data_IF_790757190597
#
_entry.id   IF_790757190597
#
_cell.length_a   1.000
_cell.length_b   1.000
_cell.length_c   1.000
_cell.angle_alpha   90.00
_cell.angle_beta   90.00
_cell.angle_gamma   90.00
#
_symmetry.space_group_name_H-M   'P 1'
#
loop_
_entity.id
_entity.type
_entity.pdbx_description
1 polymer ?
#
# COMPACT_ATOMS: atom_id res chain seq x y z
N UNK A 1 9.50 -17.85 -20.36
CA UNK A 1 8.75 -16.94 -20.67
C UNK A 1 8.07 -16.10 -19.03
N UNK A 2 8.87 -14.89 -19.08
CA UNK A 2 8.89 -14.38 -18.13
C UNK A 2 7.20 -13.92 -17.34
N UNK A 3 7.01 -13.86 -16.34
CA UNK A 3 6.11 -13.41 -16.03
C UNK A 3 5.81 -11.50 -15.98
N UNK A 4 4.54 -10.57 -16.43
CA UNK A 4 4.63 -9.46 -16.35
C UNK A 4 5.32 -9.18 -14.99
N UNK A 5 5.91 -7.62 -15.12
CA UNK A 5 6.33 -7.12 -13.50
C UNK A 5 5.22 -6.63 -12.55
N UNK A 6 4.10 -6.32 -13.70
CA UNK A 6 3.05 -6.15 -12.20
C UNK A 6 2.48 -7.41 -12.28
N UNK A 7 2.61 -8.60 -12.30
CA UNK A 7 1.62 -9.63 -11.51
C UNK A 7 1.84 -9.96 -10.29
N UNK A 8 1.21 -10.30 -9.69
CA UNK A 8 1.28 -10.28 -8.16
C UNK A 8 1.81 -11.49 -7.70
N UNK A 9 2.47 -11.89 -6.73
CA UNK A 9 3.12 -13.12 -6.31
C UNK A 9 2.20 -14.22 -6.69
N UNK A 10 2.82 -15.41 -7.02
CA UNK A 10 1.85 -16.29 -7.16
C UNK A 10 1.73 -17.22 -5.85
N UNK A 11 0.36 -16.70 -5.64
CA UNK A 11 0.11 -17.71 -4.54
C UNK A 11 -0.25 -19.20 -4.79
N UNK A 12 0.49 -19.90 -4.14
CA UNK A 12 0.34 -21.62 -4.88
C UNK A 12 -0.50 -21.73 -3.56
N UNK A 13 -2.01 -22.60 -3.70
CA UNK A 13 -2.77 -22.92 -2.35
C UNK A 13 -3.23 -24.44 -2.54
N UNK A 14 -2.79 -25.33 -1.99
CA UNK A 14 -2.99 -26.95 -2.50
C UNK A 14 -4.66 -26.66 -2.09
N UNK A 15 -5.46 -26.77 -3.23
CA UNK A 15 -6.89 -26.71 -3.54
C UNK A 15 -7.59 -28.19 -3.29
N UNK A 16 -7.97 -28.89 -2.35
CA UNK A 16 -8.72 -30.06 -2.23
C UNK A 16 -10.19 -30.26 -3.11
N UNK A 17 -10.43 -30.60 -4.05
CA UNK A 17 -11.80 -30.31 -4.32
C UNK A 17 -12.99 -30.59 -3.06
N UNK A 18 -12.74 -30.93 -2.00
CA UNK A 18 -13.63 -30.89 -0.61
C UNK A 18 -13.17 -29.58 0.11
N UNK A 19 -12.31 -28.46 -0.23
CA UNK A 19 -12.09 -27.17 0.32
C UNK A 19 -12.87 -26.19 -0.16
N UNK A 20 -14.63 -26.35 -0.44
CA UNK A 20 -15.87 -26.02 -0.46
C UNK A 20 -15.56 -25.74 1.18
N UNK A 21 -14.44 -25.48 1.95
CA UNK A 21 -14.46 -25.33 3.07
C UNK A 21 -15.66 -24.05 3.75
N UNK A 22 -16.50 -24.46 4.55
CA UNK A 22 -17.37 -23.41 5.29
C UNK A 22 -16.25 -23.85 6.54
N UNK A 23 -16.64 -22.34 6.60
CA UNK A 23 -15.59 -21.86 8.13
C UNK A 23 -16.02 -23.06 9.19
N UNK A 24 -15.22 -23.99 9.96
CA UNK A 24 -16.23 -24.67 10.70
C UNK A 24 -15.92 -23.90 12.07
N UNK A 25 -15.14 -22.64 11.90
CA UNK A 25 -15.64 -21.77 13.63
C UNK A 25 -14.81 -20.59 12.83
N UNK A 26 -16.59 -19.54 13.40
CA UNK A 26 -16.67 -18.11 12.95
C UNK A 26 -16.55 -17.49 14.43
N UNK A 27 -15.94 -16.34 14.26
CA UNK A 27 -15.26 -15.94 15.73
C UNK A 27 -15.70 -14.03 15.00
N UNK A 28 -16.69 -13.50 16.11
CA UNK A 28 -16.53 -12.49 16.07
C UNK A 28 -15.84 -10.74 17.05
N UNK A 29 -15.53 -10.14 16.13
CA UNK A 29 -14.51 -9.39 17.01
C UNK A 29 -15.09 -8.16 16.83
N UNK A 30 -15.45 -7.48 18.65
CA UNK A 30 -16.19 -5.97 18.68
C UNK A 30 -15.34 -5.23 19.59
N UNK A 31 -15.62 -3.85 19.33
CA UNK A 31 -15.09 -2.87 20.63
C UNK A 31 -16.02 -2.10 20.99
N UNK A 32 -15.93 -1.53 21.76
CA UNK A 32 -16.76 -0.12 22.48
C UNK A 32 -15.91 1.03 22.25
N UNK A 33 -14.37 1.13 22.38
CA UNK A 33 -13.32 1.91 22.79
C UNK A 33 -12.54 1.90 21.61
N UNK A 34 -12.98 1.37 20.81
CA UNK A 34 -11.54 1.24 19.41
C UNK A 34 -12.03 1.75 18.18
N UNK A 35 -11.44 2.47 17.52
CA UNK A 35 -12.35 2.00 15.89
C UNK A 35 -12.37 1.45 15.32
N UNK A 36 -13.22 0.88 14.34
CA UNK A 36 -12.77 -0.60 13.17
C UNK A 36 -11.90 -0.61 12.51
N UNK A 37 -10.84 0.47 12.04
CA UNK A 37 -9.44 0.58 11.36
C UNK A 37 -8.82 0.04 12.53
N UNK A 38 -8.59 0.38 14.01
CA UNK A 38 -7.81 0.04 15.00
C UNK A 38 -7.90 -1.60 15.17
N UNK A 39 -9.46 -1.95 15.15
CA UNK A 39 -9.74 -3.19 15.55
C UNK A 39 -9.37 -4.34 14.75
N UNK A 40 -9.42 -3.46 13.30
CA UNK A 40 -8.83 -4.30 12.01
C UNK A 40 -7.22 -4.43 11.87
N UNK A 41 -6.55 -3.94 12.40
CA UNK A 41 -4.88 -3.44 12.83
C UNK A 41 -4.80 -4.83 13.57
N UNK A 42 -5.37 -4.18 14.45
CA UNK A 42 -5.06 -5.57 16.26
C UNK A 42 -5.27 -6.87 15.42
N UNK A 43 -6.73 -7.13 14.97
CA UNK A 43 -6.97 -8.88 14.06
C UNK A 43 -5.90 -9.04 12.98
N UNK A 44 -5.72 -8.34 12.64
CA UNK A 44 -4.12 -8.64 11.51
C UNK A 44 -3.51 -8.84 11.96
N UNK A 45 -2.21 -7.90 12.70
CA UNK A 45 -1.30 -8.68 13.43
C UNK A 45 -1.07 -9.15 14.54
N UNK A 46 -2.31 -9.53 15.33
CA UNK A 46 -2.44 -10.38 16.24
C UNK A 46 -2.98 -11.57 16.67
N UNK A 47 -4.31 -11.25 16.21
CA UNK A 47 -5.60 -12.08 16.35
C UNK A 47 -4.87 -13.56 15.07
N UNK A 48 -5.26 -12.29 13.72
CA UNK A 48 -4.95 -13.69 12.86
C UNK A 48 -3.47 -14.41 12.78
N UNK A 49 -2.00 -13.83 13.05
CA UNK A 49 -0.89 -14.68 13.10
C UNK A 49 -0.76 -15.64 14.29
N UNK A 50 -1.56 -15.45 15.99
CA UNK A 50 -1.91 -15.92 16.74
C UNK A 50 -2.95 -17.46 16.20
N UNK A 51 -3.58 -17.31 15.43
CA UNK A 51 -4.42 -18.26 15.06
C UNK A 51 -3.77 -19.09 14.11
N UNK A 52 -3.15 -18.68 12.89
CA UNK A 52 -2.42 -19.34 12.23
C UNK A 52 -1.64 -20.08 12.62
N UNK A 53 -1.01 -19.97 14.01
CA UNK A 53 0.53 -20.43 14.55
C UNK A 53 -0.71 -21.86 15.54
N UNK A 54 -2.09 -21.74 15.15
CA UNK A 54 -2.46 -23.04 16.35
C UNK A 54 -2.40 -24.57 15.49
N UNK A 55 -2.00 -25.48 15.99
CA UNK A 55 -2.07 -26.36 15.08
C UNK A 55 -3.32 -26.93 14.78
N UNK A 56 -3.65 -27.79 13.93
CA UNK A 56 -4.46 -27.33 12.89
C UNK A 56 -5.18 -26.73 12.79
N UNK A 57 -5.31 -25.42 12.27
CA UNK A 57 -5.59 -24.48 12.02
C UNK A 57 -4.91 -24.10 10.47
N UNK A 58 -5.82 -24.58 9.08
CA UNK A 58 -5.80 -24.47 7.85
C UNK A 58 -5.69 -23.05 7.22
N UNK A 59 -6.03 -22.10 7.66
CA UNK A 59 -6.65 -21.09 7.16
C UNK A 59 -7.46 -20.02 8.24
N UNK A 60 -7.13 -18.80 8.16
CA UNK A 60 -7.84 -18.03 8.51
C UNK A 60 -7.80 -16.69 7.48
N UNK A 61 -9.78 -16.63 7.46
CA UNK A 61 -10.10 -15.18 6.73
C UNK A 61 -10.31 -14.47 7.46
N UNK A 62 -10.45 -12.94 7.31
CA UNK A 62 -11.01 -11.85 8.16
C UNK A 62 -11.82 -11.02 6.82
N UNK A 63 -12.92 -11.21 7.27
CA UNK A 63 -14.43 -10.03 6.66
C UNK A 63 -14.71 -8.81 7.66
N UNK A 64 -15.17 -8.05 6.75
CA UNK A 64 -15.69 -6.78 7.33
C UNK A 64 -14.71 -6.08 7.79
N UNK A 65 -13.21 -6.16 7.78
CA UNK A 65 -12.10 -5.47 8.03
C UNK A 65 -12.20 -3.92 7.09
N UNK A 66 -11.21 -2.90 8.21
CA UNK A 66 -11.51 -1.65 7.76
C UNK A 66 -9.88 -1.53 7.02
N UNK A 67 -9.72 -1.72 5.64
CA UNK A 67 -8.13 -1.46 5.22
C UNK A 67 -7.38 0.06 5.14
N UNK A 68 -6.45 0.37 5.61
CA UNK A 68 -5.98 1.61 5.26
C UNK A 68 -5.51 1.85 3.71
N UNK A 69 -6.56 2.91 2.93
CA UNK A 69 -6.19 3.36 1.54
C UNK A 69 -5.71 4.79 1.92
N UNK A 70 -4.67 4.97 1.08
CA UNK A 70 -4.22 6.47 0.81
C UNK A 70 -5.02 6.94 -0.14
N UNK A 71 -5.92 7.48 -0.46
CA UNK A 71 -6.17 7.75 -1.68
C UNK A 71 -6.05 9.54 -2.49
N UNK A 72 -5.37 9.39 -3.53
CA UNK A 72 -5.03 10.76 -4.25
C UNK A 72 -5.81 11.53 -5.00
N UNK A 73 -6.47 12.14 -4.75
CA UNK A 73 -7.98 13.30 -5.73
C UNK A 73 -7.49 14.00 -6.36
N UNK A 74 -6.94 13.59 -7.58
CA UNK A 74 -6.61 14.62 -8.69
C UNK A 74 -7.10 15.96 -8.90
N UNK A 75 -6.90 17.19 -8.69
CA UNK A 75 -7.58 18.12 -9.00
C UNK A 75 -7.08 18.60 -10.41
N UNK A 76 -8.39 18.55 -11.50
CA UNK A 76 -8.11 18.97 -13.13
C UNK A 76 -7.25 20.07 -13.03
N UNK A 77 -7.92 21.24 -12.38
CA UNK A 77 -7.69 22.89 -13.08
C UNK A 77 -6.13 23.40 -12.03
N UNK A 78 -5.82 22.03 -11.38
CA UNK A 78 -4.41 22.45 -10.57
C UNK A 78 -3.53 22.24 -11.58
N UNK A 79 -3.85 20.57 -11.95
CA UNK A 79 -3.36 20.10 -13.03
C UNK A 79 -2.77 20.79 -14.61
N UNK A 80 -3.35 21.39 -14.88
CA UNK A 80 -3.64 22.47 -16.08
C UNK A 80 -3.32 23.47 -15.76
N UNK A 81 -2.80 24.01 -14.36
CA UNK A 81 -2.66 25.36 -14.22
C UNK A 81 -0.72 24.67 -14.57
N UNK A 82 -1.21 23.63 -13.74
CA UNK A 82 0.94 23.45 -14.09
C UNK A 82 1.22 22.47 -15.17
N UNK A 83 0.62 22.04 -16.16
CA UNK A 83 0.95 21.56 -16.97
C UNK A 83 1.42 19.95 -16.96
N UNK A 84 0.84 19.60 -15.64
CA UNK A 84 1.10 18.33 -15.25
C UNK A 84 -0.52 16.80 -16.17
N UNK A 85 0.51 16.28 -16.67
CA UNK A 85 -0.34 15.07 -16.98
C UNK A 85 -0.48 13.87 -16.15
N UNK A 86 -1.79 13.08 -16.35
CA UNK A 86 -2.04 12.04 -15.21
C UNK A 86 -0.95 10.93 -14.90
N UNK A 87 -0.44 10.72 -16.19
CA UNK A 87 0.21 10.18 -16.66
C UNK A 87 2.26 10.22 -15.42
N UNK A 88 2.17 11.82 -15.51
CA UNK A 88 3.26 11.75 -14.74
C UNK A 88 2.96 12.05 -13.58
N UNK A 89 1.79 12.13 -12.64
CA UNK A 89 1.73 11.41 -11.67
C UNK A 89 1.35 10.42 -10.89
N UNK A 90 0.82 8.97 -11.96
CA UNK A 90 1.37 7.83 -11.40
C UNK A 90 2.42 7.32 -11.73
N UNK A 91 2.96 8.05 -12.69
CA UNK A 91 4.90 7.22 -12.67
C UNK A 91 5.41 8.23 -11.53
N UNK A 92 5.39 8.87 -10.80
CA UNK A 92 5.97 9.96 -9.66
C UNK A 92 6.04 9.30 -8.54
N UNK A 93 4.29 8.81 -8.34
CA UNK A 93 3.58 7.48 -7.26
C UNK A 93 4.35 6.25 -7.18
N UNK A 94 5.14 5.66 -7.90
CA UNK A 94 5.33 4.26 -8.79
C UNK A 94 6.44 4.45 -8.10
N UNK A 95 7.47 5.35 -9.09
CA UNK A 95 8.89 5.76 -8.47
C UNK A 95 9.06 6.10 -6.92
N UNK A 96 8.39 7.01 -6.63
CA UNK A 96 8.37 7.25 -4.72
C UNK A 96 8.14 5.75 -3.73
N UNK A 97 7.01 4.94 -4.57
CA UNK A 97 6.76 3.56 -3.94
C UNK A 97 7.33 2.36 -3.97
N UNK A 98 8.61 2.20 -4.56
CA UNK A 98 9.49 1.00 -4.76
C UNK A 98 10.84 1.26 -3.78
N UNK A 99 10.39 -0.57 -3.30
CA UNK A 99 11.69 -0.91 -2.29
C UNK A 99 12.62 -0.97 -3.57
N UNK A 100 13.82 -0.45 -3.48
CA UNK A 100 14.81 -0.78 -4.35
C UNK A 100 16.25 -0.99 -3.66
N UNK A 101 16.69 -2.47 -3.94
CA UNK A 101 17.50 -3.34 -3.59
C UNK A 101 18.84 -2.42 -4.07
N UNK A 102 19.95 -1.75 -2.54
CA UNK A 102 20.68 -0.47 -2.80
C UNK A 102 22.11 -1.38 -3.15
N UNK A 103 21.79 -2.74 -3.03
CA UNK A 103 23.61 -3.51 -3.02
C UNK A 103 23.67 -4.08 -2.12
N UNK A 104 25.09 -4.76 -2.23
CA UNK A 104 25.53 -5.36 -0.89
C UNK A 104 26.73 -4.50 -0.45
N UNK A 105 26.92 -4.76 0.86
CA UNK A 105 28.42 -4.06 1.14
C UNK A 105 28.78 -5.20 2.09
N UNK A 106 30.69 -5.30 1.25
CA UNK A 106 30.84 -6.65 1.67
C UNK A 106 32.31 -6.28 2.67
N UNK A 107 32.17 -6.88 3.81
CA UNK A 107 33.19 -6.37 5.26
C UNK A 107 33.52 -7.79 5.33
N UNK A 108 34.72 -7.89 4.99
CA UNK A 108 35.67 -9.22 5.42
C UNK A 108 34.98 -10.21 4.49
N UNK A 109 34.40 -11.47 5.36
CA UNK A 109 33.93 -12.66 4.70
C UNK A 109 32.26 -12.77 4.89
N UNK A 110 32.27 -11.29 5.50
CA UNK A 110 30.38 -10.70 5.81
C UNK A 110 29.95 -10.10 4.71
N UNK A 111 28.68 -10.53 3.84
CA UNK A 111 27.98 -9.46 3.16
C UNK A 111 26.87 -9.43 3.55
N UNK A 112 26.71 -8.02 3.41
CA UNK A 112 25.60 -7.91 4.16
C UNK A 112 24.51 -6.57 2.73
N UNK A 113 23.16 -7.20 2.89
CA UNK A 113 21.92 -6.72 1.70
C UNK A 113 21.54 -5.57 2.68
N UNK A 114 22.36 -4.52 1.45
CA UNK A 114 21.34 -3.18 2.16
C UNK A 114 20.21 -3.01 0.48
N UNK A 115 19.24 -2.76 1.84
CA UNK A 115 17.63 -2.54 1.26
C UNK A 115 17.22 -1.41 1.33
N UNK A 116 16.92 -0.24 0.26
CA UNK A 116 16.15 1.43 0.96
C UNK A 116 14.68 0.97 0.98
N UNK A 117 14.41 1.18 2.09
CA UNK A 117 12.81 0.53 2.04
C UNK A 117 11.94 2.43 1.58
N UNK A 118 11.64 2.12 -0.10
CA UNK A 118 11.18 3.21 -0.39
C UNK A 118 9.50 3.93 -0.22
N UNK A 119 8.99 2.59 0.60
CA UNK A 119 7.16 2.72 0.87
C UNK A 119 7.17 3.98 1.62
N UNK A 120 6.28 4.78 1.03
CA UNK A 120 5.96 5.82 1.97
C UNK A 120 4.88 5.49 3.32
N UNK A 121 5.63 5.46 4.71
CA UNK A 121 4.18 5.26 5.81
C UNK A 121 3.46 6.21 6.09
N UNK A 122 3.85 7.82 5.74
CA UNK A 122 2.93 8.99 6.15
C UNK A 122 2.09 9.10 5.51
N UNK A 123 1.06 9.79 5.36
CA UNK A 123 0.12 10.02 4.03
C UNK A 123 0.51 11.75 4.28
N UNK A 124 1.28 12.62 4.97
CA UNK A 124 2.30 14.03 5.00
C UNK A 124 2.74 13.30 3.71
N UNK A 125 3.56 12.47 3.57
CA UNK A 125 5.21 12.27 2.45
C UNK A 125 4.82 12.30 1.34
N UNK A 126 3.61 11.50 1.34
CA UNK A 126 3.04 11.69 -0.34
C UNK A 126 2.95 12.76 -0.99
N UNK A 127 2.60 13.86 -0.19
CA UNK A 127 2.33 15.29 -0.45
C UNK A 127 3.37 16.03 -1.30
N UNK A 128 4.79 15.49 -0.78
CA UNK A 128 6.58 15.88 -0.83
C UNK A 128 6.81 14.91 -2.19
N UNK A 129 6.17 14.35 -2.86
CA UNK A 129 6.63 13.33 -3.74
C UNK A 129 6.03 14.53 -5.74
N UNK A 130 7.78 14.79 -6.18
CA UNK A 130 7.48 15.81 -6.99
C UNK A 130 7.28 14.87 -8.33
N UNK A 131 6.26 15.83 -8.73
CA UNK A 131 5.77 14.54 -9.76
C UNK A 131 6.62 15.03 -11.14
N UNK A 132 6.79 16.47 -11.80
CA UNK A 132 7.63 16.75 -12.64
C UNK A 132 8.27 18.37 -12.09
N UNK A 133 9.15 18.73 -12.80
CA UNK A 133 10.20 20.05 -12.67
C UNK A 133 9.67 20.80 -13.78
N UNK A 134 9.09 21.76 -14.20
CA UNK A 134 9.11 22.68 -15.05
C UNK A 134 9.57 23.99 -14.96
N UNK A 135 10.02 24.76 -16.19
CA UNK A 135 10.87 25.96 -15.97
C UNK A 135 12.06 25.92 -15.61
N UNK A 136 12.95 25.76 -16.40
CA UNK A 136 14.25 25.83 -16.58
C UNK A 136 14.93 26.08 -17.37
N UNK A 137 16.11 27.22 -17.51
CA UNK A 137 16.39 27.86 -18.41
C UNK A 137 17.66 26.99 -19.15
N UNK A 138 17.42 26.34 -20.65
CA UNK A 138 18.55 25.24 -20.59
C UNK A 138 20.03 25.68 -20.65
N UNK A 139 20.11 26.58 -20.50
CA UNK A 139 21.26 27.92 -20.74
C UNK A 139 22.47 27.96 -19.88
N UNK A 140 21.16 28.16 -18.48
CA UNK A 140 21.66 28.94 -17.18
C UNK A 140 21.95 27.33 -16.03
N UNK A 141 21.73 26.24 -16.39
CA UNK A 141 22.05 25.10 -15.52
C UNK A 141 20.85 25.53 -14.25
N UNK A 142 19.97 26.34 -14.26
CA UNK A 142 19.27 26.58 -13.27
C UNK A 142 18.01 25.26 -13.63
N UNK A 143 17.95 24.24 -12.64
CA UNK A 143 16.95 23.47 -12.41
C UNK A 143 15.98 24.10 -12.55
N UNK A 144 14.24 23.61 -13.03
CA UNK A 144 13.22 24.08 -13.39
C UNK A 144 12.73 23.92 -11.45
N UNK A 145 11.39 24.86 -10.94
CA UNK A 145 10.70 24.73 -10.35
C UNK A 145 10.14 23.23 -10.21
N UNK A 146 10.28 22.50 -8.66
CA UNK A 146 9.80 21.08 -8.77
C UNK A 146 8.15 21.77 -8.27
N UNK A 147 7.54 20.51 -8.78
CA UNK A 147 6.27 20.61 -9.08
C UNK A 147 5.64 19.47 -7.77
N UNK A 148 5.29 19.31 -6.77
CA UNK A 148 4.81 18.52 -5.90
C UNK A 148 3.55 17.98 -5.94
N UNK A 149 3.38 17.02 -5.61
CA UNK A 149 1.76 16.12 -5.75
C UNK A 149 0.49 16.81 -4.73
N UNK A 150 1.03 17.26 -3.63
CA UNK A 150 -0.11 18.45 -3.07
C UNK A 150 -0.39 19.55 -3.42
N UNK A 151 0.35 19.89 -4.62
CA UNK A 151 -0.12 21.36 -5.31
C UNK A 151 -1.35 20.67 -6.40
N UNK A 152 -1.34 19.20 -6.83
CA UNK A 152 -2.00 19.12 -7.99
C UNK A 152 -3.00 17.99 -7.52
N UNK A 153 -2.99 17.88 -6.58
CA UNK A 153 -3.50 16.64 -5.75
C UNK A 153 -4.25 16.76 -4.33
N UNK A 154 -5.28 16.30 -3.81
CA UNK A 154 -5.56 16.22 -2.78
C UNK A 154 -5.26 14.76 -1.71
N UNK A 155 -4.91 14.95 -0.47
CA UNK A 155 -3.87 13.40 -0.28
C UNK A 155 -5.16 12.97 1.07
N UNK A 156 -6.10 12.45 0.63
CA UNK A 156 -6.81 11.56 2.15
C UNK A 156 -6.27 10.57 2.79
N UNK A 157 -6.11 10.15 4.11
CA UNK A 157 -5.53 8.94 4.49
C UNK A 157 -7.13 8.80 5.08
N UNK A 158 -7.56 7.64 4.19
CA UNK A 158 -9.35 6.87 4.27
C UNK A 158 -9.25 5.39 4.70
N UNK A 159 -10.22 4.42 4.20
CA UNK A 159 -10.50 3.95 4.19
C UNK A 159 -10.78 3.14 3.16
N UNK A 160 -10.22 1.70 2.29
CA UNK A 160 -11.27 1.13 1.47
C UNK A 160 -12.14 1.05 1.50
N UNK A 161 -13.28 0.84 0.91
CA UNK A 161 -14.53 0.46 0.44
C UNK A 161 -14.71 -0.99 0.65
N UNK A 162 -15.87 -0.98 1.75
CA UNK A 162 -15.49 -2.47 2.37
C UNK A 162 -16.39 -3.09 1.51
N UNK A 163 -15.73 -4.47 0.83
CA UNK A 163 -15.83 -5.85 -0.55
C UNK A 163 -17.12 -6.37 0.13
N UNK A 164 -17.01 -6.54 1.97
CA UNK A 164 -17.93 -6.95 2.77
C UNK A 164 -18.40 -6.37 3.94
N UNK A 165 -19.77 -6.54 4.35
CA UNK A 165 -19.89 -6.12 5.63
C UNK A 165 -20.52 -6.89 6.21
N UNK A 166 -19.93 -7.46 7.58
CA UNK A 166 -20.35 -8.37 8.78
C UNK A 166 -20.91 -7.89 10.09
N UNK A 167 -22.83 -8.32 10.24
CA UNK A 167 -23.26 -7.73 10.67
C UNK A 167 -23.72 -8.65 11.77
N UNK A 168 -23.43 -8.65 13.03
CA UNK A 168 -24.05 -9.85 14.08
C UNK A 168 -25.21 -9.17 14.74
N UNK A 169 -26.56 -9.32 14.53
CA UNK A 169 -27.45 -8.79 15.70
C UNK A 169 -28.13 -7.79 14.72
N UNK A 170 -28.39 -7.31 13.46
CA UNK A 170 -29.38 -6.47 12.52
C UNK A 170 -28.08 -5.76 11.64
#
# INVERSE_FOLDING_TARGET
PSLPEDAADPLVSRTNEQDNAQPVVNLSIHSTTRSLRELSTLTDQVVVKRLQNVAGVGSVVVNGAAVRQIKVLLQPEQMRAHGVGVDEVIAAIQAANQDLPAGSIRRGNSEQLVRVEGRIKDPREFGRIIVTTRGGAMYLQQGGLPIHLDQVAEIVDGEAEPESIARLDG
#
